data_IF_664151725606
#
_entry.id   IF_664151725606
#
_cell.length_a   1.000
_cell.length_b   1.000
_cell.length_c   1.000
_cell.angle_alpha   90.00
_cell.angle_beta   90.00
_cell.angle_gamma   90.00
#
_symmetry.space_group_name_H-M   'P 1'
#
loop_
_entity.id
_entity.type
_entity.pdbx_description
1 polymer ?
#
# COMPACT_ATOMS: atom_id res chain seq x y z
N UNK A 1 -4.55 -3.43 -6.93
CA UNK A 1 -5.53 -2.06 -6.37
C UNK A 1 -5.70 -2.31 -5.33
N UNK A 2 -6.20 -0.69 -5.37
CA UNK A 2 -6.28 0.16 -4.08
C UNK A 2 -7.47 0.07 -3.27
N UNK A 3 -6.88 -0.23 -1.78
CA UNK A 3 -7.93 -0.54 -0.97
C UNK A 3 -8.81 1.03 -0.75
N UNK A 4 -9.80 0.58 -0.87
CA UNK A 4 -10.74 1.37 -0.05
C UNK A 4 -10.57 2.37 1.47
N UNK A 5 -10.20 1.34 2.29
CA UNK A 5 -9.33 1.48 3.61
C UNK A 5 -8.23 2.35 2.96
N UNK A 6 -6.93 2.32 1.91
CA UNK A 6 -6.39 3.29 1.76
C UNK A 6 -6.40 4.40 1.20
N UNK A 7 -7.47 4.44 0.50
CA UNK A 7 -7.74 5.89 -0.39
C UNK A 7 -8.36 6.42 0.64
N UNK A 8 -9.45 6.45 1.57
CA UNK A 8 -9.52 6.96 2.86
C UNK A 8 -8.20 7.56 3.37
N UNK A 9 -7.47 6.93 3.61
CA UNK A 9 -6.36 7.32 4.20
C UNK A 9 -5.58 8.37 3.64
N UNK A 10 -5.24 8.39 2.09
CA UNK A 10 -5.08 9.15 1.74
C UNK A 10 -5.64 10.47 1.24
N UNK A 11 -7.28 10.43 1.67
CA UNK A 11 -7.82 11.69 0.99
C UNK A 11 -8.22 12.07 2.46
N UNK A 12 -7.37 11.36 3.77
CA UNK A 12 -7.57 12.25 5.19
C UNK A 12 -6.28 12.94 5.66
N UNK A 13 -5.33 12.51 4.77
CA UNK A 13 -4.13 13.03 4.61
C UNK A 13 -4.05 14.60 3.94
N UNK A 14 -4.41 13.88 2.58
CA UNK A 14 -4.67 15.65 1.87
C UNK A 14 -5.88 16.54 2.65
N UNK A 15 -6.82 16.39 3.19
CA UNK A 15 -7.21 17.14 4.05
C UNK A 15 -6.89 17.87 4.90
N UNK A 16 -5.91 17.10 5.32
CA UNK A 16 -4.98 17.66 6.90
C UNK A 16 -4.64 18.53 5.70
N UNK A 17 -3.64 18.01 4.92
CA UNK A 17 -2.58 19.50 4.42
C UNK A 17 -3.06 20.41 3.70
N UNK A 18 -4.76 20.46 3.48
CA UNK A 18 -5.21 21.18 2.92
C UNK A 18 -5.81 22.42 4.12
N UNK A 19 -6.10 21.65 5.08
CA UNK A 19 -6.35 22.84 6.41
C UNK A 19 -4.90 23.14 6.96
N UNK A 20 -4.05 22.49 7.04
CA UNK A 20 -2.94 23.42 7.59
C UNK A 20 -1.88 24.40 6.44
N UNK A 21 -2.58 23.90 5.07
CA UNK A 21 -2.09 24.84 4.07
C UNK A 21 -2.71 26.59 4.05
N UNK A 22 -4.22 26.85 4.86
CA UNK A 22 -4.96 27.71 4.70
C UNK A 22 -5.17 28.29 3.07
N UNK A 23 -4.73 27.51 2.05
CA UNK A 23 -5.32 27.74 0.89
C UNK A 23 -6.16 26.68 0.40
N UNK A 24 -7.23 27.51 -0.67
CA UNK A 24 -8.78 26.77 -0.90
C UNK A 24 -8.64 26.33 -2.06
N UNK A 25 -7.26 26.37 -2.28
CA UNK A 25 -6.85 25.91 -4.03
C UNK A 25 -7.17 24.28 -4.17
N UNK A 26 -8.69 24.30 -4.67
CA UNK A 26 -8.81 22.80 -4.11
C UNK A 26 -8.27 21.66 -5.25
N UNK A 27 -7.81 22.81 -6.41
CA UNK A 27 -7.41 21.95 -7.85
C UNK A 27 -5.81 21.49 -7.68
N UNK A 28 -5.09 22.59 -6.56
CA UNK A 28 -3.58 21.83 -6.27
C UNK A 28 -3.93 21.10 -5.22
N UNK A 29 -4.79 20.83 -4.51
CA UNK A 29 -4.59 20.01 -3.53
C UNK A 29 -5.35 18.37 -3.78
N UNK A 30 -5.93 18.49 -5.49
CA UNK A 30 -6.61 17.39 -5.78
C UNK A 30 -5.44 16.75 -6.72
N UNK A 31 -4.38 17.67 -7.47
CA UNK A 31 -3.00 17.05 -8.30
C UNK A 31 -2.15 16.34 -6.29
N UNK A 32 -2.08 17.13 -5.26
CA UNK A 32 -2.26 16.19 -4.78
C UNK A 32 -2.20 15.16 -4.04
N UNK A 33 -3.42 14.85 -3.91
CA UNK A 33 -3.70 13.57 -4.00
C UNK A 33 -3.37 12.47 -4.89
N UNK A 34 -4.02 12.90 -6.19
CA UNK A 34 -3.22 12.05 -7.50
C UNK A 34 -1.73 11.75 -6.84
N UNK A 35 -1.16 12.61 -7.17
CA UNK A 35 0.32 12.90 -6.67
C UNK A 35 0.69 11.51 -5.63
N UNK A 36 0.23 11.48 -4.35
CA UNK A 36 0.33 10.97 -3.24
C UNK A 36 -0.18 9.41 -3.59
N UNK A 37 -0.98 8.87 -4.40
CA UNK A 37 -1.94 7.86 -4.92
C UNK A 37 -0.74 7.15 -5.53
N UNK A 38 -0.03 8.03 -6.79
CA UNK A 38 1.11 7.19 -7.36
C UNK A 38 2.47 7.11 -6.92
N UNK A 39 2.95 7.82 -5.44
CA UNK A 39 3.77 7.60 -4.73
C UNK A 39 3.52 6.05 -4.19
N UNK A 40 2.09 5.45 -3.75
CA UNK A 40 1.93 4.31 -3.18
C UNK A 40 2.67 3.13 -3.94
N UNK A 41 2.34 3.60 -5.28
CA UNK A 41 2.57 2.69 -7.25
C UNK A 41 4.15 2.56 -6.80
N UNK A 42 5.05 4.02 -7.11
CA UNK A 42 5.85 3.80 -6.84
C UNK A 42 6.98 2.67 -5.91
N UNK A 43 6.31 2.65 -4.83
CA UNK A 43 6.23 2.00 -3.77
C UNK A 43 6.65 0.36 -4.09
N UNK A 44 5.40 0.00 -4.56
CA UNK A 44 5.03 -1.37 -5.24
C UNK A 44 6.09 -1.55 -6.23
N UNK A 45 6.17 -0.85 -6.91
CA UNK A 45 7.10 -0.87 -7.75
C UNK A 45 8.96 -1.06 -7.66
N UNK A 46 9.26 -0.23 -6.81
CA UNK A 46 10.17 -0.26 -6.09
C UNK A 46 10.60 -1.55 -5.23
N UNK A 47 9.60 -2.13 -4.56
CA UNK A 47 9.62 -3.53 -4.10
C UNK A 47 9.59 -4.51 -4.87
N UNK A 48 9.02 -4.53 -6.23
CA UNK A 48 9.28 -5.65 -7.33
C UNK A 48 10.75 -5.57 -7.67
N UNK A 49 11.16 -3.92 -7.88
CA UNK A 49 13.04 -4.09 -8.64
C UNK A 49 13.56 -4.67 -7.74
N UNK A 50 13.02 -4.46 -6.58
CA UNK A 50 14.42 -5.29 -4.79
C UNK A 50 14.20 -6.85 -5.38
N UNK A 51 12.82 -7.65 -5.41
CA UNK A 51 13.02 -8.64 -6.33
C UNK A 51 13.90 -9.24 -6.91
N UNK A 52 13.80 -8.47 -8.04
CA UNK A 52 15.01 -8.28 -9.46
C UNK A 52 15.69 -7.67 -8.98
N UNK A 53 16.49 -6.83 -8.43
CA UNK A 53 18.10 -6.83 -8.25
C UNK A 53 18.44 -7.96 -7.19
N UNK A 54 17.97 -8.38 -5.94
CA UNK A 54 18.20 -9.88 -5.12
C UNK A 54 18.61 -10.84 -6.20
N UNK A 55 17.93 -11.03 -7.33
CA UNK A 55 17.62 -12.54 -8.44
C UNK A 55 19.32 -12.06 -9.35
N UNK A 56 19.34 -10.41 -9.74
CA UNK A 56 20.81 -10.19 -10.98
C UNK A 56 21.76 -10.15 -9.14
N UNK A 57 21.80 -9.81 -8.09
CA UNK A 57 22.79 -10.53 -7.13
C UNK A 57 23.21 -11.76 -6.75
N UNK A 58 21.76 -12.70 -7.27
CA UNK A 58 22.12 -14.00 -6.81
C UNK A 58 22.98 -14.43 -8.08
N UNK A 59 22.80 -13.95 -9.91
CA UNK A 59 23.63 -14.01 -10.96
C UNK A 59 24.71 -13.69 -10.95
N UNK A 60 25.25 -12.26 -10.36
CA UNK A 60 26.49 -12.01 -10.47
C UNK A 60 27.57 -12.83 -9.78
N UNK A 61 27.15 -13.04 -8.54
CA UNK A 61 27.37 -13.76 -7.34
C UNK A 61 28.18 -15.32 -8.18
N UNK A 62 26.78 -15.85 -8.64
CA UNK A 62 27.15 -17.02 -9.85
C UNK A 62 28.16 -17.21 -10.59
N UNK A 63 28.16 -16.23 -11.55
CA UNK A 63 29.49 -15.99 -12.58
C UNK A 63 30.70 -15.42 -12.08
N UNK A 64 30.92 -14.75 -10.29
CA UNK A 64 32.31 -14.82 -9.97
C UNK A 64 32.73 -16.37 -9.27
N UNK A 65 31.69 -17.14 -9.39
CA UNK A 65 32.02 -18.58 -8.61
C UNK A 65 32.21 -18.76 -9.46
N UNK A 66 31.98 -19.37 -10.69
CA UNK A 66 32.30 -20.20 -11.76
C UNK A 66 33.34 -20.11 -12.12
N UNK A 67 33.95 -18.40 -12.02
CA UNK A 67 35.65 -18.10 -12.49
C UNK A 67 36.90 -18.17 -11.28
N UNK A 68 36.30 -18.61 -10.35
CA UNK A 68 37.53 -18.82 -9.17
C UNK A 68 38.44 -19.92 -9.51
N UNK A 69 39.60 -19.29 -9.31
CA UNK A 69 40.93 -20.52 -9.53
C UNK A 69 40.51 -21.85 -9.10
N UNK A 70 40.27 -21.77 -8.03
CA UNK A 70 40.19 -22.99 -6.44
C UNK A 70 38.67 -23.15 -6.74
N UNK A 71 37.89 -24.02 -7.54
CA UNK A 71 36.22 -23.77 -7.66
C UNK A 71 36.02 -25.08 -6.23
N UNK A 72 34.94 -24.76 -5.76
CA UNK A 72 34.68 -26.04 -4.69
C UNK A 72 33.28 -27.32 -5.29
N UNK A 73 33.62 -28.01 -4.91
CA UNK A 73 32.54 -28.93 -5.20
C UNK A 73 30.77 -27.84 -5.78
N UNK A 74 30.24 -27.04 -4.94
CA UNK A 74 29.37 -26.23 -5.06
C UNK A 74 29.18 -25.44 -6.53
N UNK A 75 30.46 -24.69 -6.40
CA UNK A 75 31.09 -23.92 -7.81
C UNK A 75 31.44 -24.71 -9.06
N UNK A 76 31.29 -26.06 -8.78
CA UNK A 76 31.35 -26.66 -10.05
C UNK A 76 29.98 -26.90 -10.68
N UNK A 77 28.97 -27.03 -9.84
CA UNK A 77 27.35 -27.43 -10.07
C UNK A 77 26.64 -26.86 -9.42
N UNK A 78 26.63 -25.27 -9.43
CA UNK A 78 25.81 -24.27 -8.68
C UNK A 78 24.37 -24.62 -8.80
N UNK A 79 23.66 -24.56 -7.63
CA UNK A 79 22.03 -24.86 -8.00
C UNK A 79 21.36 -23.35 -8.48
N UNK A 80 21.00 -23.39 -9.50
CA UNK A 80 20.39 -22.46 -10.52
C UNK A 80 19.07 -21.85 -9.78
N UNK A 81 18.36 -22.93 -9.02
CA UNK A 81 16.83 -22.94 -8.91
C UNK A 81 15.94 -21.72 -8.24
N UNK A 82 17.11 -20.78 -8.02
CA UNK A 82 16.35 -18.90 -7.57
C UNK A 82 16.54 -18.37 -8.83
N UNK A 83 17.64 -18.69 -9.56
CA UNK A 83 18.15 -17.39 -10.68
C UNK A 83 16.76 -18.11 -12.17
N UNK A 84 16.43 -19.16 -12.17
CA UNK A 84 15.77 -19.70 -12.85
C UNK A 84 14.09 -19.63 -12.19
N UNK A 85 13.84 -19.49 -11.27
CA UNK A 85 12.85 -19.10 -10.82
C UNK A 85 12.12 -18.30 -11.56
N UNK A 86 10.92 -18.86 -12.52
CA UNK A 86 9.79 -17.97 -14.13
C UNK A 86 9.21 -16.99 -13.24
N UNK A 87 8.95 -16.80 -12.25
CA UNK A 87 8.22 -15.32 -11.56
C UNK A 87 9.24 -14.63 -11.62
N UNK A 88 10.84 -14.26 -11.26
CA UNK A 88 11.54 -13.78 -11.17
C UNK A 88 12.31 -13.16 -12.82
N UNK A 89 12.27 -14.40 -13.64
CA UNK A 89 12.45 -14.68 -15.15
C UNK A 89 11.02 -13.81 -15.86
N UNK A 90 10.63 -13.80 -15.50
CA UNK A 90 9.34 -12.89 -16.36
C UNK A 90 9.49 -11.63 -15.90
N UNK A 91 9.47 -11.21 -14.11
CA UNK A 91 10.03 -9.51 -14.01
C UNK A 91 11.14 -9.53 -14.87
N UNK A 92 12.43 -9.96 -14.78
CA UNK A 92 13.46 -9.95 -15.69
C UNK A 92 12.74 -9.46 -16.92
N UNK A 93 12.27 -9.83 -17.71
CA UNK A 93 11.85 -9.87 -18.88
C UNK A 93 10.83 -8.76 -19.37
N UNK A 94 10.47 -8.44 -17.99
CA UNK A 94 9.02 -7.20 -18.25
C UNK A 94 9.18 -5.62 -19.00
N UNK A 95 9.21 -5.82 -19.74
CA UNK A 95 9.78 -4.30 -20.90
C UNK A 95 8.60 -3.59 -20.10
N UNK A 96 7.84 -3.49 -19.72
CA UNK A 96 6.44 -2.09 -18.73
C UNK A 96 7.46 -1.88 -17.68
N UNK A 97 7.72 -2.86 -16.77
CA UNK A 97 8.16 -2.85 -15.77
C UNK A 97 9.64 -1.60 -15.62
N UNK A 98 10.33 -2.14 -16.57
CA UNK A 98 11.82 -1.57 -16.98
C UNK A 98 11.74 -0.27 -17.18
N UNK A 99 10.76 0.20 -17.98
CA UNK A 99 9.95 1.29 -18.50
C UNK A 99 9.88 2.61 -17.47
N UNK A 100 8.85 1.77 -16.43
CA UNK A 100 8.45 2.48 -15.40
C UNK A 100 9.35 2.50 -14.60
N UNK A 101 10.37 1.74 -14.19
CA UNK A 101 11.75 2.45 -13.27
C UNK A 101 12.21 3.25 -13.64
N UNK A 102 12.15 3.54 -15.25
CA UNK A 102 13.28 4.62 -15.62
C UNK A 102 12.67 5.47 -15.99
N UNK A 103 11.52 5.51 -16.04
CA UNK A 103 11.04 7.05 -16.03
C UNK A 103 10.41 7.63 -14.64
N UNK A 104 10.31 6.57 -13.51
CA UNK A 104 9.81 7.33 -12.15
C UNK A 104 11.47 7.34 -11.58
N UNK A 105 12.36 6.57 -11.83
CA UNK A 105 13.97 6.66 -11.73
C UNK A 105 13.95 6.24 -10.03
N UNK A 106 13.54 5.07 -10.07
CA UNK A 106 13.06 4.08 -8.95
C UNK A 106 14.60 2.91 -8.96
N UNK A 107 15.42 3.21 -9.34
CA UNK A 107 17.04 1.80 -9.92
C UNK A 107 17.45 2.26 -8.35
N UNK A 108 17.55 2.23 -7.70
CA UNK A 108 17.94 3.14 -6.56
C UNK A 108 18.71 1.86 -5.56
N UNK A 109 18.01 0.18 -5.84
CA UNK A 109 18.68 -0.66 -5.12
C UNK A 109 20.09 -0.91 -5.89
N UNK A 110 20.57 -0.29 -6.97
CA UNK A 110 21.85 -0.49 -7.73
C UNK A 110 23.02 0.17 -6.92
N UNK A 111 22.18 1.43 -6.21
CA UNK A 111 23.48 2.24 -5.99
C UNK A 111 23.52 1.68 -4.40
N UNK A 112 22.40 1.78 -3.73
CA UNK A 112 22.10 1.23 -2.45
C UNK A 112 22.46 -0.50 -2.20
N UNK A 113 23.05 -0.71 -2.92
CA UNK A 113 23.29 -2.27 -2.79
C UNK A 113 23.53 -3.22 -1.22
N UNK A 114 23.87 -2.17 -0.20
CA UNK A 114 23.80 -3.16 0.94
C UNK A 114 22.21 -3.74 1.57
N UNK A 115 21.49 -3.01 1.40
CA UNK A 115 19.81 -4.16 1.47
C UNK A 115 19.71 -5.35 0.85
N UNK A 116 20.51 -4.94 -0.33
CA UNK A 116 19.90 -5.97 -1.53
C UNK A 116 20.86 -7.11 -1.03
N UNK A 117 22.17 -6.87 -0.47
CA UNK A 117 23.31 -8.09 0.28
C UNK A 117 22.78 -8.72 1.56
N UNK A 118 22.25 -8.26 1.93
CA UNK A 118 21.58 -8.36 3.51
C UNK A 118 20.55 -9.48 3.20
N UNK A 119 19.60 -8.83 2.10
CA UNK A 119 18.20 -9.45 2.11
C UNK A 119 18.77 -11.17 1.20
N UNK A 120 19.26 -11.06 0.52
CA UNK A 120 20.36 -12.45 -0.32
C UNK A 120 20.73 -13.01 0.96
N UNK A 121 21.48 -12.54 2.13
CA UNK A 121 21.97 -13.26 2.93
C UNK A 121 20.99 -14.09 3.60
N UNK A 122 19.86 -13.30 4.01
CA UNK A 122 18.92 -13.93 5.08
C UNK A 122 18.40 -14.88 4.04
N UNK A 123 17.75 -14.70 2.80
CA UNK A 123 17.22 -15.77 1.97
C UNK A 123 18.00 -16.93 1.71
N UNK A 124 19.40 -16.49 1.67
CA UNK A 124 19.77 -18.10 1.55
C UNK A 124 20.39 -18.78 2.73
N UNK A 125 19.95 -18.01 4.01
CA UNK A 125 20.37 -18.77 5.34
C UNK A 125 19.05 -19.22 5.98
N UNK A 126 17.73 -18.74 5.16
CA UNK A 126 16.03 -19.47 5.41
C UNK A 126 16.02 -20.84 5.03
N UNK A 127 15.08 -21.52 6.09
CA UNK A 127 14.64 -22.52 5.64
C UNK A 127 13.81 -22.67 4.23
N UNK A 128 13.19 -21.79 3.79
CA UNK A 128 12.29 -21.53 2.80
C UNK A 128 13.23 -22.00 1.57
N UNK A 129 14.74 -21.33 1.26
CA UNK A 129 15.44 -21.00 0.46
C UNK A 129 16.16 -22.77 -0.22
N UNK A 130 16.01 -23.48 1.75
CA UNK A 130 16.53 -25.12 1.59
C UNK A 130 16.08 -25.70 1.22
N UNK A 131 14.33 -25.36 1.75
CA UNK A 131 13.40 -26.34 0.80
C UNK A 131 13.55 -26.63 -0.73
N UNK A 132 13.17 -25.39 -0.64
CA UNK A 132 13.29 -24.70 -2.41
C UNK A 132 14.35 -25.27 -3.49
N UNK A 133 15.62 -25.31 -2.62
CA UNK A 133 16.68 -25.68 -3.50
C UNK A 133 16.65 -27.02 -3.55
N UNK A 134 16.70 -27.86 -2.48
CA UNK A 134 16.68 -29.73 -2.38
C UNK A 134 15.48 -29.75 -3.28
N UNK A 135 14.60 -29.40 -4.14
CA UNK A 135 13.75 -29.95 -4.77
C UNK A 135 14.06 -29.66 -6.52
N UNK A 136 15.27 -29.03 -6.91
CA UNK A 136 15.53 -28.44 -8.04
C UNK A 136 15.98 -29.61 -8.79
N UNK A 137 15.74 -30.89 -8.44
CA UNK A 137 15.77 -32.07 -9.86
C UNK A 137 14.88 -31.44 -11.10
N UNK A 138 14.44 -30.79 -10.78
CA UNK A 138 13.67 -29.89 -12.50
C UNK A 138 12.12 -30.09 -12.39
N UNK A 139 11.92 -30.24 -11.46
CA UNK A 139 10.49 -30.17 -11.03
C UNK A 139 9.40 -29.31 -10.55
N UNK A 140 10.27 -28.30 -10.28
CA UNK A 140 9.39 -26.05 -9.97
C UNK A 140 8.07 -26.39 -11.16
N UNK A 141 6.91 -26.04 -9.86
CA UNK A 141 5.83 -25.85 -11.00
C UNK A 141 5.90 -24.42 -10.47
N UNK A 142 5.18 -23.43 -11.74
CA UNK A 142 4.97 -22.01 -11.75
C UNK A 142 4.35 -21.93 -10.54
N UNK A 143 3.32 -22.66 -9.86
CA UNK A 143 2.72 -22.06 -8.54
C UNK A 143 3.96 -22.86 -7.57
N UNK A 144 4.96 -23.12 -7.56
CA UNK A 144 5.72 -23.79 -6.86
C UNK A 144 6.85 -22.48 -6.46
N UNK A 145 7.26 -21.81 -8.05
CA UNK A 145 8.23 -20.60 -7.94
C UNK A 145 7.16 -19.50 -7.12
N UNK A 146 6.14 -19.68 -7.68
CA UNK A 146 4.63 -17.97 -6.96
C UNK A 146 4.71 -18.57 -5.58
N UNK A 147 4.73 -19.40 -5.05
CA UNK A 147 4.42 -19.65 -3.68
C UNK A 147 6.07 -19.14 -2.60
N UNK A 148 6.64 -19.65 -3.14
CA UNK A 148 8.20 -19.35 -2.49
C UNK A 148 8.69 -18.17 -2.78
N UNK A 149 8.18 -17.43 -3.66
CA UNK A 149 8.53 -16.48 -3.92
C UNK A 149 7.56 -15.27 -2.70
N UNK A 150 6.28 -15.98 -3.07
CA UNK A 150 5.59 -14.78 -1.90
C UNK A 150 6.11 -15.44 -0.39
N UNK A 151 6.61 -16.56 -0.23
CA UNK A 151 6.84 -16.60 1.31
C UNK A 151 8.01 -15.58 1.66
N UNK A 152 8.97 -16.19 0.96
CA UNK A 152 10.38 -14.83 0.89
C UNK A 152 9.66 -13.19 1.37
N UNK A 153 8.97 -12.83 0.45
CA UNK A 153 8.69 -11.43 0.48
C UNK A 153 7.91 -11.66 1.97
N UNK A 154 7.16 -11.97 1.86
CA UNK A 154 6.22 -11.75 3.74
C UNK A 154 7.21 -12.51 4.58
N UNK A 155 7.97 -13.26 4.63
CA UNK A 155 8.50 -13.77 6.09
C UNK A 155 10.03 -13.13 6.29
N UNK A 156 10.41 -12.73 5.10
CA UNK A 156 12.15 -12.00 5.12
C UNK A 156 11.43 -10.50 4.31
N UNK A 157 11.16 -10.59 3.82
CA UNK A 157 11.18 -9.11 3.25
C UNK A 157 10.40 -8.05 3.25
N UNK A 158 9.07 -8.34 3.94
CA UNK A 158 8.26 -7.41 4.20
C UNK A 158 8.07 -6.99 6.31
N UNK A 159 9.46 -7.96 6.51
CA UNK A 159 9.12 -8.25 8.28
C UNK A 159 10.68 -7.80 8.27
N UNK A 160 11.43 -7.15 7.38
CA UNK A 160 12.50 -5.93 7.51
C UNK A 160 12.57 -4.83 7.87
N UNK A 161 13.40 -4.61 9.47
CA UNK A 161 13.28 -3.27 9.79
C UNK A 161 14.27 -2.80 8.94
N UNK A 162 15.33 -3.02 8.72
CA UNK A 162 16.51 -2.47 8.22
C UNK A 162 16.24 -1.91 6.65
N UNK A 163 14.74 -3.01 5.88
CA UNK A 163 14.81 -2.19 5.11
C UNK A 163 13.49 -0.80 4.94
N UNK A 164 12.73 -0.87 5.97
CA UNK A 164 11.63 -0.30 6.30
C UNK A 164 12.38 1.96 6.72
N UNK A 165 13.59 1.58 7.39
CA UNK A 165 14.12 2.81 7.88
C UNK A 165 14.91 3.18 6.56
N UNK A 166 15.00 2.35 5.92
CA UNK A 166 15.51 2.80 4.24
C UNK A 166 14.77 3.55 3.24
N UNK A 167 13.33 3.01 3.30
CA UNK A 167 12.21 3.23 2.49
C UNK A 167 11.71 4.33 3.26
N UNK A 168 11.73 4.63 4.17
CA UNK A 168 11.37 5.80 5.31
C UNK A 168 12.50 7.19 4.68
N UNK A 169 14.03 7.06 4.66
CA UNK A 169 14.56 7.99 4.39
C UNK A 169 14.63 8.09 2.57
N UNK A 170 14.22 7.71 1.75
CA UNK A 170 13.50 7.87 0.30
C UNK A 170 12.35 8.51 0.36
N UNK A 171 11.68 8.41 1.20
CA UNK A 171 10.11 9.04 1.19
C UNK A 171 9.15 8.90 2.58
N UNK A 172 9.58 9.71 3.13
CA UNK A 172 8.58 9.47 4.46
C UNK A 172 7.32 8.75 4.49
N UNK A 173 6.38 9.24 3.49
CA UNK A 173 5.06 9.28 3.36
C UNK A 173 4.77 7.39 2.77
N UNK A 174 6.20 6.74 1.98
CA UNK A 174 6.24 5.75 2.00
C UNK A 174 5.65 4.72 3.47
N UNK A 175 6.49 4.65 4.25
CA UNK A 175 5.73 4.02 5.46
C UNK A 175 5.01 3.76 5.75
N UNK A 176 3.64 4.68 5.91
CA UNK A 176 1.97 4.74 5.96
C UNK A 176 1.55 3.77 4.66
N UNK A 177 2.26 4.01 3.82
CA UNK A 177 1.85 2.75 2.27
C UNK A 177 2.10 0.85 2.11
N UNK A 178 3.21 1.24 3.68
CA UNK A 178 3.90 -0.36 2.99
C UNK A 178 3.15 -1.59 3.57
N UNK A 179 2.14 -1.51 4.35
CA UNK A 179 1.52 -2.54 5.29
C UNK A 179 -0.20 -2.83 3.50
N UNK A 180 0.28 -1.61 3.14
CA UNK A 180 -1.16 -2.07 2.10
C UNK A 180 -0.19 -2.33 0.88
N UNK A 181 0.77 -1.65 0.24
CA UNK A 181 2.02 -2.00 -0.45
C UNK A 181 2.23 -3.51 -0.38
N UNK A 182 2.77 -4.30 0.76
CA UNK A 182 3.02 -5.44 0.95
C UNK A 182 2.23 -6.36 0.75
N UNK A 183 0.48 -6.03 1.12
CA UNK A 183 -0.46 -7.13 0.56
C UNK A 183 -0.46 -7.12 -0.38
N UNK A 184 -0.79 -5.84 -0.91
CA UNK A 184 -0.92 -5.92 -2.64
C UNK A 184 -0.07 -6.85 -3.31
N UNK A 185 1.30 -6.56 -2.98
CA UNK A 185 2.43 -7.23 -3.64
C UNK A 185 1.84 -8.75 -3.51
N UNK A 186 2.02 -9.19 -2.04
CA UNK A 186 1.84 -10.68 -2.02
C UNK A 186 0.85 -11.26 -2.94
N UNK A 187 -0.62 -10.11 -3.22
CA UNK A 187 -1.76 -10.74 -3.88
C UNK A 187 -1.81 -11.09 -4.94
N UNK A 188 -1.05 -9.96 -5.45
CA UNK A 188 -0.62 -10.22 -6.92
C UNK A 188 0.37 -10.94 -7.44
N UNK A 189 1.67 -11.50 -6.41
CA UNK A 189 2.29 -12.51 -6.77
C UNK A 189 1.62 -13.94 -6.96
N UNK A 190 1.10 -13.86 -6.25
CA UNK A 190 -0.04 -15.23 -5.99
C UNK A 190 -0.92 -15.31 -7.14
N UNK A 191 -1.66 -14.25 -7.97
CA UNK A 191 -2.75 -14.35 -8.47
C UNK A 191 -1.90 -14.43 -9.76
N UNK A 192 -0.82 -13.92 -10.09
CA UNK A 192 -0.12 -14.26 -11.32
C UNK A 192 -0.43 -15.33 -12.01
N UNK A 193 -1.31 -15.70 -13.44
CA UNK A 193 -1.34 -16.85 -13.65
C UNK A 193 -0.33 -16.60 -15.16
N UNK A 194 -0.37 -15.88 -16.02
CA UNK A 194 0.38 -15.07 -17.36
C UNK A 194 2.06 -14.99 -17.00
N UNK A 195 2.85 -14.80 -18.30
CA UNK A 195 3.89 -14.24 -18.76
C UNK A 195 3.74 -12.73 -17.90
N UNK A 196 2.65 -12.33 -18.16
CA UNK A 196 2.75 -10.66 -17.37
C UNK A 196 2.82 -10.19 -15.97
N UNK A 197 3.76 -10.46 -15.79
CA UNK A 197 4.25 -9.74 -14.02
C UNK A 197 3.77 -8.53 -13.50
N UNK A 198 3.82 -7.58 -14.48
CA UNK A 198 3.72 -6.36 -14.91
C UNK A 198 2.91 -5.38 -15.75
N UNK A 199 1.40 -4.42 -15.54
CA UNK A 199 1.28 -3.64 -16.39
C UNK A 199 0.82 -2.29 -16.14
N UNK A 200 1.53 -1.29 -16.72
CA UNK A 200 1.02 -0.37 -16.44
C UNK A 200 -0.46 0.19 -16.34
N UNK A 201 -0.97 -0.16 -17.55
CA UNK A 201 -2.55 -0.47 -17.38
C UNK A 201 -3.58 -0.66 -16.17
N UNK A 202 -2.61 -1.76 -14.78
CA UNK A 202 -3.52 -2.02 -13.82
C UNK A 202 -3.65 -0.77 -12.79
N UNK A 203 -2.52 0.29 -12.72
CA UNK A 203 -2.58 1.55 -12.46
C UNK A 203 -3.91 2.31 -12.80
N UNK A 204 -4.24 2.28 -13.88
CA UNK A 204 -5.81 2.75 -14.77
C UNK A 204 -6.47 2.41 -14.36
N UNK A 205 -6.91 0.34 -14.37
CA UNK A 205 -7.97 -0.13 -14.38
C UNK A 205 -8.85 0.16 -13.33
N UNK A 206 -8.65 1.04 -12.44
CA UNK A 206 -9.45 1.06 -11.06
C UNK A 206 -10.47 2.65 -10.95
N UNK A 207 -10.94 3.08 -11.56
CA UNK A 207 -11.42 3.90 -11.92
C UNK A 207 -12.27 4.68 -11.16
N UNK A 208 -13.30 3.49 -10.90
CA UNK A 208 -14.14 3.52 -9.59
C UNK A 208 -13.47 4.05 -8.27
N UNK A 209 -12.51 3.32 -8.29
CA UNK A 209 -11.61 3.79 -6.69
C UNK A 209 -11.17 5.12 -7.35
N UNK A 210 -10.18 5.43 -7.97
CA UNK A 210 -9.72 6.99 -8.31
C UNK A 210 -10.92 7.78 -8.31
N UNK A 211 -12.50 7.53 -8.32
CA UNK A 211 -13.29 8.77 -9.26
C UNK A 211 -13.86 9.03 -7.40
N UNK A 212 -13.81 7.68 -6.42
CA UNK A 212 -14.10 7.98 -5.14
C UNK A 212 -12.94 8.63 -4.46
N UNK A 213 -11.91 8.38 -4.81
CA UNK A 213 -11.10 9.36 -3.87
C UNK A 213 -10.92 10.82 -3.99
N UNK A 214 -11.54 11.05 -5.47
CA UNK A 214 -11.49 12.50 -6.03
C UNK A 214 -12.89 12.69 -5.37
N UNK A 215 -13.75 12.35 -5.57
CA UNK A 215 -15.14 12.73 -5.14
C UNK A 215 -15.36 13.15 -3.49
N UNK A 216 -15.21 11.52 -2.66
CA UNK A 216 -14.58 12.10 -1.26
C UNK A 216 -13.74 13.07 -0.69
N UNK A 217 -12.97 13.29 -1.47
CA UNK A 217 -12.02 14.55 -1.27
C UNK A 217 -12.68 16.25 -1.43
N UNK A 218 -12.59 15.95 -2.59
CA UNK A 218 -14.11 17.06 -2.92
C UNK A 218 -15.10 17.67 -1.92
N UNK A 219 -15.88 16.51 -2.01
CA UNK A 219 -17.30 16.57 -1.25
C UNK A 219 -16.98 16.94 0.79
N UNK A 220 -15.90 16.24 0.82
CA UNK A 220 -15.46 16.57 2.54
C UNK A 220 -14.88 18.01 2.03
N UNK A 221 -14.06 18.80 1.19
CA UNK A 221 -13.59 19.74 1.11
C UNK A 221 -14.49 20.90 1.27
N UNK A 222 -15.65 20.98 0.39
CA UNK A 222 -16.70 21.52 0.38
C UNK A 222 -17.42 21.78 1.09
N UNK A 223 -17.74 20.45 2.32
CA UNK A 223 -18.05 20.83 3.25
C UNK A 223 -17.84 20.80 4.71
N UNK A 224 -17.38 20.99 4.78
CA UNK A 224 -16.33 21.13 6.02
C UNK A 224 -16.95 21.95 7.10
N UNK A 225 -17.43 23.64 6.49
CA UNK A 225 -17.77 24.44 7.63
C UNK A 225 -19.05 23.56 7.78
N UNK A 226 -19.91 23.23 6.98
CA UNK A 226 -21.34 22.72 7.48
C UNK A 226 -21.13 21.70 8.52
N UNK A 227 -20.31 20.44 8.16
CA UNK A 227 -19.84 19.52 9.50
C UNK A 227 -19.34 19.90 10.80
N UNK A 228 -18.33 20.95 10.44
CA UNK A 228 -17.47 21.78 11.47
C UNK A 228 -18.87 21.78 12.54
N UNK A 229 -20.22 22.78 12.20
CA UNK A 229 -21.67 23.47 12.53
C UNK A 229 -22.57 21.44 13.50
N UNK A 230 -22.52 20.82 12.68
CA UNK A 230 -22.98 19.54 12.80
C UNK A 230 -22.24 18.66 14.41
N UNK A 231 -21.04 18.82 13.85
CA UNK A 231 -20.18 18.21 15.16
C UNK A 231 -19.83 18.71 16.30
N UNK A 232 -20.23 20.24 16.12
CA UNK A 232 -19.71 21.07 17.36
C UNK A 232 -21.17 20.88 18.42
N UNK A 233 -22.38 20.83 17.66
CA UNK A 233 -23.77 20.27 18.64
C UNK A 233 -23.72 19.35 19.11
N UNK A 234 -22.79 18.44 18.78
CA UNK A 234 -23.46 16.83 19.22
C UNK A 234 -21.92 16.80 20.51
N UNK A 235 -21.01 17.78 20.56
CA UNK A 235 -19.80 17.53 21.64
C UNK A 235 -19.64 18.98 22.28
N UNK A 236 -21.00 19.33 22.91
CA UNK A 236 -20.81 20.67 23.77
C UNK A 236 -20.32 20.42 25.02
N UNK A 237 -20.13 19.45 25.85
CA UNK A 237 -19.19 19.24 26.60
C UNK A 237 -17.51 19.25 26.83
N UNK A 238 -17.29 18.82 25.15
CA UNK A 238 -15.67 18.89 24.50
C UNK A 238 -15.23 20.36 24.73
N UNK A 239 -13.84 20.21 25.27
CA UNK A 239 -13.05 21.42 25.33
C UNK A 239 -12.55 21.08 23.38
N UNK A 240 -13.11 22.07 22.52
CA UNK A 240 -12.54 22.19 20.98
C UNK A 240 -11.64 22.66 21.28
N UNK A 241 -10.60 22.69 21.55
CA UNK A 241 -9.19 23.00 21.91
C UNK A 241 -8.23 21.78 21.74
N UNK A 242 -8.99 20.58 22.37
CA UNK A 242 -8.48 19.63 22.80
C UNK A 242 -9.08 18.16 22.03
N UNK A 243 -9.93 18.25 20.80
CA UNK A 243 -10.21 17.42 19.49
C UNK A 243 -9.19 17.42 18.91
N UNK A 244 -8.39 16.15 18.94
CA UNK A 244 -7.24 15.54 17.92
C UNK A 244 -7.89 16.42 16.14
N UNK A 245 -7.29 16.96 15.64
CA UNK A 245 -7.61 17.83 14.19
C UNK A 245 -8.10 16.59 13.13
N UNK A 246 -7.37 15.55 13.70
CA UNK A 246 -7.37 14.15 12.44
C UNK A 246 -8.99 13.74 12.68
N UNK A 247 -9.65 13.87 14.37
CA UNK A 247 -10.89 12.91 14.70
C UNK A 247 -11.67 13.90 13.74
N UNK A 248 -11.54 14.73 13.74
CA UNK A 248 -12.74 16.10 13.28
C UNK A 248 -12.34 15.53 11.88
N UNK A 249 -11.15 15.39 11.18
CA UNK A 249 -11.17 14.90 9.28
C UNK A 249 -11.85 14.11 9.50
N UNK A 250 -11.76 12.61 9.92
CA UNK A 250 -12.66 11.70 9.85
C UNK A 250 -13.95 11.52 10.25
N UNK A 251 -14.22 12.62 11.20
CA UNK A 251 -15.93 12.18 11.25
C UNK A 251 -16.44 12.98 10.01
N UNK A 252 -15.58 14.07 9.75
CA UNK A 252 -16.26 14.73 8.72
C UNK A 252 -16.26 13.79 7.32
N UNK A 253 -15.60 13.17 6.62
CA UNK A 253 -14.93 12.24 6.02
C UNK A 253 -16.15 11.21 6.13
N UNK A 254 -16.79 10.50 7.24
CA UNK A 254 -17.91 9.52 7.48
C UNK A 254 -19.42 10.26 6.88
N UNK A 255 -19.39 11.39 7.36
CA UNK A 255 -20.31 12.17 7.39
C UNK A 255 -20.79 12.25 5.87
N UNK A 256 -19.50 12.60 5.07
CA UNK A 256 -19.56 12.70 3.59
C UNK A 256 -20.00 11.33 3.03
N UNK A 257 -19.47 10.29 3.57
CA UNK A 257 -19.98 9.17 3.14
C UNK A 257 -20.72 8.90 3.53
N UNK A 258 -22.14 8.88 4.45
CA UNK A 258 -23.51 8.87 4.67
C UNK A 258 -24.23 9.51 3.96
N UNK A 259 -23.89 10.69 3.74
CA UNK A 259 -24.96 11.20 2.54
C UNK A 259 -24.42 11.30 0.97
N UNK A 260 -23.28 11.39 0.52
CA UNK A 260 -22.86 11.30 -0.91
C UNK A 260 -22.38 9.92 -1.46
N UNK A 261 -22.21 8.76 -0.28
CA UNK A 261 -22.04 7.58 -1.08
C UNK A 261 -23.26 6.44 -0.90
N UNK A 262 -23.98 6.17 -1.97
CA UNK A 262 -25.12 5.57 -1.24
C UNK A 262 -24.81 4.40 -1.29
N UNK A 263 -23.44 4.01 -2.33
CA UNK A 263 -23.59 2.28 -2.35
C UNK A 263 -22.66 1.72 -1.14
N UNK A 264 -22.29 2.63 -0.05
CA UNK A 264 -21.68 2.26 0.87
C UNK A 264 -22.88 1.94 2.36
N UNK A 265 -22.80 0.90 3.05
CA UNK A 265 -23.51 0.86 4.02
C UNK A 265 -22.48 1.62 5.42
N UNK A 266 -23.75 2.37 6.06
CA UNK A 266 -23.43 3.22 7.13
C UNK A 266 -22.29 2.66 8.08
N UNK A 267 -22.78 1.28 8.58
CA UNK A 267 -21.96 0.62 9.28
C UNK A 267 -20.65 0.28 9.12
N UNK A 268 -20.45 -0.17 7.88
CA UNK A 268 -19.36 -0.45 7.04
C UNK A 268 -18.33 1.37 6.81
N UNK A 269 -18.78 2.20 6.88
CA UNK A 269 -18.01 3.02 6.71
C UNK A 269 -17.59 4.00 8.64
N UNK A 270 -18.87 3.55 9.26
CA UNK A 270 -18.58 3.82 10.98
C UNK A 270 -16.78 2.96 11.23
N UNK A 271 -17.30 1.45 10.83
CA UNK A 271 -16.40 1.20 11.03
C UNK A 271 -14.70 1.53 10.63
N UNK A 272 -14.94 1.68 9.24
CA UNK A 272 -13.70 1.68 8.63
C UNK A 272 -12.69 3.20 8.92
N UNK A 273 -13.40 3.97 9.78
CA UNK A 273 -13.12 5.45 10.22
C UNK A 273 -12.72 4.97 11.69
N UNK A 274 -13.27 4.29 12.24
CA UNK A 274 -12.89 3.65 13.66
C UNK A 274 -12.20 3.01 13.50
N UNK A 275 -11.46 2.01 12.63
CA UNK A 275 -9.84 1.05 12.48
C UNK A 275 -8.70 2.75 12.42
N UNK A 276 -9.00 3.61 11.28
CA UNK A 276 -8.51 4.51 10.79
C UNK A 276 -8.25 5.20 12.22
N UNK A 277 -9.12 5.94 13.00
CA UNK A 277 -8.68 6.61 14.02
C UNK A 277 -7.83 5.83 14.99
N UNK A 278 -7.80 4.74 14.95
CA UNK A 278 -6.64 3.76 16.19
C UNK A 278 -5.41 4.03 15.68
N UNK A 279 -5.20 3.66 13.93
CA UNK A 279 -3.73 4.17 13.20
C UNK A 279 -3.46 5.31 13.67
N UNK A 280 -4.02 6.05 13.47
CA UNK A 280 -3.48 7.87 12.97
C UNK A 280 -3.63 8.84 14.20
N UNK A 281 -4.11 8.22 15.26
CA UNK A 281 -4.90 9.67 16.42
C UNK A 281 -4.68 8.84 18.20
N UNK A 282 -5.60 9.34 19.11
CA UNK A 282 -4.79 9.06 20.09
C UNK A 282 -5.86 7.71 20.02
N UNK A 283 -5.22 6.95 21.82
CA UNK A 283 -6.26 5.68 22.57
C UNK A 283 -7.45 5.80 22.11
N UNK A 284 -7.68 6.91 22.80
CA UNK A 284 -9.25 7.46 23.04
C UNK A 284 -10.02 7.83 21.80
N UNK A 285 -9.31 8.31 20.78
CA UNK A 285 -10.31 8.70 19.36
C UNK A 285 -11.05 7.50 18.37
N UNK A 286 -10.83 6.16 18.81
CA UNK A 286 -11.36 5.01 18.52
C UNK A 286 -13.39 5.49 18.99
N UNK A 287 -12.99 5.35 20.27
CA UNK A 287 -13.95 5.75 21.24
C UNK A 287 -15.01 7.24 20.56
N UNK A 288 -14.17 7.61 20.76
CA UNK A 288 -14.81 9.05 20.58
C UNK A 288 -15.46 9.43 19.01
N UNK A 289 -14.66 9.22 18.04
CA UNK A 289 -14.96 8.82 16.82
C UNK A 289 -16.19 8.18 16.48
N UNK A 290 -16.31 6.61 17.09
CA UNK A 290 -17.67 6.07 17.15
C UNK A 290 -18.78 6.82 17.81
N UNK A 291 -18.73 7.27 19.39
CA UNK A 291 -19.52 8.10 19.97
C UNK A 291 -20.26 9.14 19.21
N UNK A 292 -19.53 9.89 18.72
CA UNK A 292 -20.14 11.16 17.80
C UNK A 292 -20.60 10.70 16.57
N UNK A 293 -20.51 10.08 15.64
CA UNK A 293 -20.72 8.98 14.84
C UNK A 293 -22.01 8.34 15.00
N UNK A 294 -22.20 7.67 15.67
CA UNK A 294 -23.65 7.03 16.09
C UNK A 294 -24.85 8.17 16.78
N UNK A 295 -23.96 9.08 17.23
CA UNK A 295 -25.11 10.49 17.49
C UNK A 295 -25.30 10.99 15.92
N UNK A 296 -24.63 11.35 15.55
CA UNK A 296 -25.04 11.97 13.87
C UNK A 296 -25.58 11.04 12.67
N UNK A 297 -25.45 10.15 12.89
CA UNK A 297 -26.05 9.18 12.23
C UNK A 297 -27.44 8.80 12.14
N UNK A 298 -27.95 9.01 13.85
CA UNK A 298 -29.50 9.22 14.20
C UNK A 298 -29.96 10.13 13.77
N UNK A 299 -29.04 11.16 13.69
CA UNK A 299 -30.15 12.71 13.77
C UNK A 299 -30.21 12.82 12.02
N UNK A 300 -29.27 12.44 11.11
CA UNK A 300 -28.73 12.68 9.90
C UNK A 300 -29.97 11.59 9.27
N UNK A 301 -30.29 10.88 9.91
CA UNK A 301 -31.66 9.09 9.60
C UNK A 301 -32.59 10.17 9.67
N UNK A 302 -33.17 10.49 10.71
CA UNK A 302 -34.45 11.43 11.17
C UNK A 302 -35.18 12.31 10.64
N UNK A 303 -33.23 13.34 10.06
CA UNK A 303 -33.59 14.14 8.94
C UNK A 303 -33.88 14.01 7.41
N UNK A 304 -33.95 12.31 7.15
CA UNK A 304 -34.20 12.48 5.50
C UNK A 304 -32.96 12.56 4.80
N UNK A 305 -31.60 12.98 5.63
CA UNK A 305 -30.66 13.30 5.11
C UNK A 305 -29.57 11.99 4.32
N UNK A 306 -30.06 10.64 4.82
CA UNK A 306 -29.00 9.92 3.99
C UNK A 306 -29.76 8.86 3.64
N UNK A 307 -29.36 9.09 2.52
CA UNK A 307 -29.98 7.64 1.25
C UNK A 307 -29.23 6.84 0.75
N UNK A 308 -29.21 5.47 1.35
CA UNK A 308 -28.42 4.83 0.62
C UNK A 308 -29.35 3.80 -0.36
N UNK A 309 -28.37 3.19 -1.58
CA UNK A 309 -28.75 1.87 -1.74
C UNK A 309 -27.70 0.95 -2.57
N UNK A 310 -27.88 0.09 -2.63
CA UNK A 310 -26.78 -1.52 -2.84
C UNK A 310 -27.70 -2.46 -2.09
N UNK A 311 -26.40 -3.70 -2.79
CA UNK A 311 -26.90 -5.12 -2.33
C UNK A 311 -26.77 -5.57 -0.87
N UNK A 312 -26.10 -4.55 0.22
CA UNK A 312 -25.56 -5.01 1.25
C UNK A 312 -26.92 -4.29 2.33
N UNK A 313 -27.89 -3.70 2.11
CA UNK A 313 -28.44 -3.31 2.46
C UNK A 313 -29.65 -3.84 2.81
N UNK A 314 -29.51 -5.26 2.78
CA UNK A 314 -30.92 -6.12 3.16
C UNK A 314 -30.23 -7.10 4.02
#
# INVERSE_FOLDING_TARGET
MLNRRHIRIKVMQSIYALMQSGNDDLVREEKFLNYSLNKSYDLYVLLLDLLLEIRNLAERRLEIAKKKYLPTKEDKNPNTAFIDNRFLQNLKNNRSLQVYIKEQKLGNWREDNEYVNLLWKEIQESKLFEQYTKNDQGRHTFSTDVDFISKIFSEIIAVNDKLYDYIESQNISWLDDLPFVNTWLIKHIRKIDSDTVFSKAELYKDKDDMEFAKELFKKVALHQAEFTGDIDEKTPNWDTDRIAEIDLILIKMALTEFIYFPSIPTRVTINEYIEIAKDYSTEKSSFFVNGVLDKLLKDYTAADRIKKSGRGLL
#
